data_IF_825679160750
#
_entry.id   IF_825679160750
#
_cell.length_a   1.000
_cell.length_b   1.000
_cell.length_c   1.000
_cell.angle_alpha   90.00
_cell.angle_beta   90.00
_cell.angle_gamma   90.00
#
_symmetry.space_group_name_H-M   'P 1'
#
loop_
_entity.id
_entity.type
_entity.pdbx_description
1 polymer ?
#
# COMPACT_ATOMS: atom_id res chain seq x y z
N UNK A 1 -4.33 -76.52 -18.30
CA UNK A 1 -3.19 -75.77 -18.35
C UNK A 1 -3.02 -74.32 -18.59
N UNK A 2 -3.37 -73.58 -17.21
CA UNK A 2 -4.07 -72.02 -17.25
C UNK A 2 -2.56 -71.59 -17.05
N UNK A 3 -1.70 -70.93 -17.82
CA UNK A 3 -0.86 -69.40 -17.68
C UNK A 3 -1.56 -68.18 -17.24
N UNK A 4 -1.87 -68.12 -15.82
CA UNK A 4 -2.15 -66.85 -15.46
C UNK A 4 -0.98 -65.94 -15.37
N UNK A 5 -0.63 -64.81 -16.53
CA UNK A 5 -0.28 -63.77 -16.30
C UNK A 5 -0.72 -62.58 -15.62
N UNK A 6 0.19 -62.77 -14.11
CA UNK A 6 0.37 -61.41 -13.40
C UNK A 6 0.92 -60.07 -14.31
N UNK A 7 -0.07 -59.60 -14.53
CA UNK A 7 0.29 -57.79 -14.61
C UNK A 7 0.20 -57.13 -13.08
N UNK A 8 1.76 -56.94 -13.29
CA UNK A 8 2.62 -56.08 -11.95
C UNK A 8 1.86 -54.70 -12.47
N UNK A 9 0.93 -53.91 -11.52
CA UNK A 9 0.96 -52.71 -11.80
C UNK A 9 2.17 -51.82 -11.21
N UNK A 10 2.83 -51.43 -11.88
CA UNK A 10 4.06 -50.37 -11.52
C UNK A 10 3.18 -48.68 -11.26
N UNK A 11 3.11 -48.65 -10.48
CA UNK A 11 2.85 -47.45 -9.46
C UNK A 11 4.20 -46.38 -10.16
N UNK A 12 3.99 -45.61 -11.47
CA UNK A 12 4.41 -44.98 -11.42
C UNK A 12 4.75 -43.57 -10.51
N UNK A 13 5.87 -43.83 -9.66
CA UNK A 13 6.43 -42.76 -8.65
C UNK A 13 6.33 -41.67 -9.61
N UNK A 14 5.50 -40.64 -9.21
CA UNK A 14 5.79 -39.27 -9.51
C UNK A 14 6.51 -38.71 -8.90
N UNK A 15 7.86 -38.58 -8.54
CA UNK A 15 9.02 -37.55 -8.54
C UNK A 15 8.74 -36.41 -9.13
N UNK A 16 8.03 -35.65 -8.61
CA UNK A 16 8.00 -34.18 -8.74
C UNK A 16 9.32 -33.89 -8.80
N UNK A 17 10.17 -33.16 -10.02
CA UNK A 17 11.38 -32.61 -9.78
C UNK A 17 10.70 -31.47 -9.41
N UNK A 18 11.20 -31.17 -7.69
CA UNK A 18 11.63 -30.12 -7.34
C UNK A 18 12.79 -28.77 -7.70
N UNK A 19 11.22 -27.76 -8.74
CA UNK A 19 12.30 -27.03 -9.17
C UNK A 19 12.79 -26.10 -8.15
N UNK A 20 14.35 -25.65 -8.13
CA UNK A 20 14.86 -24.65 -7.16
C UNK A 20 15.26 -23.67 -7.57
N UNK A 21 14.55 -22.12 -6.85
CA UNK A 21 14.47 -20.81 -7.76
C UNK A 21 15.83 -20.31 -7.46
N UNK A 22 16.07 -19.52 -8.25
CA UNK A 22 17.26 -18.68 -7.54
C UNK A 22 16.85 -17.51 -7.00
N UNK A 23 15.58 -17.13 -7.38
CA UNK A 23 15.00 -15.80 -6.76
C UNK A 23 13.31 -16.19 -6.25
N UNK A 24 12.94 -16.00 -5.01
CA UNK A 24 11.65 -15.78 -5.01
C UNK A 24 11.45 -14.42 -4.29
N UNK A 25 11.02 -13.79 -4.85
CA UNK A 25 10.39 -12.17 -4.71
C UNK A 25 8.30 -12.38 -3.97
N UNK A 26 8.45 -12.28 -2.83
CA UNK A 26 6.73 -11.71 -2.06
C UNK A 26 6.22 -10.71 -2.56
N UNK A 27 5.55 -10.11 -2.96
CA UNK A 27 4.64 -9.63 -3.20
C UNK A 27 5.45 -8.39 -4.71
N UNK A 28 4.29 -8.06 -5.60
CA UNK A 28 4.27 -7.46 -6.67
C UNK A 28 3.58 -5.92 -7.31
N UNK A 29 4.13 -5.37 -6.08
CA UNK A 29 4.14 -3.89 -5.73
C UNK A 29 5.43 -3.13 -7.01
N UNK A 30 5.73 -2.11 -7.19
CA UNK A 30 6.44 -1.86 -7.71
C UNK A 30 7.77 -1.61 -7.45
N UNK A 31 8.06 -2.33 -6.43
CA UNK A 31 9.34 -2.50 -5.92
C UNK A 31 9.87 -4.66 -6.02
N UNK A 32 8.86 -4.91 -5.98
CA UNK A 32 9.05 -6.22 -6.88
C UNK A 32 9.32 -6.66 -8.09
N UNK A 33 7.81 -5.77 -8.87
CA UNK A 33 8.44 -6.06 -10.11
C UNK A 33 9.69 -5.48 -10.88
N UNK A 34 10.12 -4.21 -10.10
CA UNK A 34 11.48 -3.63 -10.04
C UNK A 34 12.54 -4.83 -10.16
N UNK A 35 12.57 -5.52 -9.18
CA UNK A 35 13.14 -6.42 -8.81
C UNK A 35 13.03 -7.59 -9.64
N UNK A 36 12.11 -8.13 -10.12
CA UNK A 36 11.78 -9.20 -11.27
C UNK A 36 12.36 -8.96 -12.76
N UNK A 37 12.04 -7.55 -13.02
CA UNK A 37 13.04 -7.18 -14.24
C UNK A 37 14.61 -7.32 -13.99
N UNK A 38 14.96 -6.89 -13.34
CA UNK A 38 16.24 -6.88 -13.27
C UNK A 38 16.73 -8.15 -13.05
N UNK A 39 16.07 -9.22 -12.08
CA UNK A 39 16.53 -10.67 -11.80
C UNK A 39 16.04 -11.77 -13.47
N UNK A 40 15.29 -10.95 -14.56
CA UNK A 40 15.03 -11.70 -15.27
C UNK A 40 16.23 -11.47 -16.70
N UNK A 41 16.69 -10.19 -16.32
CA UNK A 41 17.48 -9.35 -17.24
C UNK A 41 19.52 -9.68 -17.01
N UNK A 42 19.45 -10.00 -15.75
CA UNK A 42 20.22 -11.59 -15.20
C UNK A 42 20.56 -12.58 -15.17
N UNK A 43 19.49 -13.23 -16.05
CA UNK A 43 19.54 -14.47 -16.13
C UNK A 43 18.61 -15.26 -15.05
N UNK A 44 18.02 -15.28 -14.37
CA UNK A 44 17.94 -15.62 -12.86
C UNK A 44 16.12 -17.05 -13.15
N UNK A 45 16.20 -17.92 -13.21
CA UNK A 45 15.02 -18.46 -12.61
C UNK A 45 14.53 -17.74 -11.01
N UNK A 46 13.02 -16.88 -11.64
CA UNK A 46 12.83 -16.43 -10.61
C UNK A 46 10.91 -16.67 -10.69
N UNK A 47 10.40 -16.55 -8.96
CA UNK A 47 8.75 -16.68 -9.09
C UNK A 47 8.70 -15.59 -8.49
N UNK A 48 7.75 -14.61 -8.72
CA UNK A 48 7.12 -13.63 -7.83
C UNK A 48 5.83 -14.38 -7.72
N UNK A 49 5.97 -14.30 -5.81
CA UNK A 49 4.13 -14.60 -5.08
C UNK A 49 3.71 -13.43 -4.79
N UNK A 50 2.15 -13.12 -5.36
CA UNK A 50 1.22 -12.65 -4.90
C UNK A 50 -0.18 -12.48 -4.56
N UNK A 51 -0.48 -12.33 -3.18
CA UNK A 51 -1.50 -12.54 -2.51
C UNK A 51 -2.82 -12.24 -3.59
N UNK A 52 -2.63 -10.64 -3.89
CA UNK A 52 -4.13 -10.47 -4.63
C UNK A 52 -4.45 -10.88 -6.23
N UNK A 53 -4.95 -10.81 -6.65
CA UNK A 53 -4.98 -11.06 -7.86
C UNK A 53 -4.53 -10.01 -9.14
N UNK A 54 -4.00 -8.94 -8.63
CA UNK A 54 -3.85 -7.69 -9.45
C UNK A 54 -2.55 -7.61 -8.87
N UNK A 55 -1.54 -7.14 -9.87
CA UNK A 55 -0.48 -6.63 -9.20
C UNK A 55 0.21 -4.78 -9.32
N UNK A 56 0.64 -4.45 -7.99
CA UNK A 56 0.88 -2.87 -8.41
C UNK A 56 0.59 -2.37 -6.93
N UNK A 57 0.39 -3.08 -5.68
CA UNK A 57 0.44 -2.58 -4.43
C UNK A 57 0.09 -1.56 -4.42
N UNK A 58 0.05 -0.26 -3.66
CA UNK A 58 -0.69 0.63 -3.29
C UNK A 58 -1.34 1.35 -3.92
N UNK A 59 -0.08 1.63 -5.42
CA UNK A 59 -0.47 2.46 -7.11
C UNK A 59 -1.79 1.93 -7.40
N UNK A 60 -2.38 0.76 -7.01
CA UNK A 60 -3.93 0.57 -7.71
C UNK A 60 -4.83 1.46 -7.37
N UNK A 61 -4.77 2.32 -5.93
CA UNK A 61 -5.15 2.73 -5.42
C UNK A 61 -5.49 4.47 -5.67
N UNK A 62 -4.30 5.06 -6.42
CA UNK A 62 -3.95 6.15 -7.42
C UNK A 62 -5.07 6.17 -8.25
N UNK A 63 -5.63 7.06 -8.34
CA UNK A 63 -6.55 7.90 -9.38
C UNK A 63 -5.64 8.47 -10.42
N UNK A 64 -4.50 8.99 -10.27
CA UNK A 64 -3.53 9.89 -10.96
C UNK A 64 -2.53 9.46 -10.87
N UNK A 65 -1.27 9.61 -11.41
CA UNK A 65 0.18 9.39 -10.99
C UNK A 65 0.56 10.80 -12.28
N UNK A 66 1.16 12.05 -11.44
CA UNK A 66 2.08 13.00 -11.89
C UNK A 66 3.06 13.09 -11.70
N UNK A 67 3.71 12.02 -10.61
CA UNK A 67 4.86 12.02 -10.16
C UNK A 67 6.03 11.29 -10.97
N UNK A 68 5.38 10.47 -11.25
CA UNK A 68 6.53 9.47 -12.43
C UNK A 68 7.23 9.23 -13.52
N UNK A 69 8.29 9.78 -13.58
CA UNK A 69 9.04 9.87 -14.86
C UNK A 69 8.41 9.35 -15.75
N UNK A 70 8.36 9.88 -17.43
CA UNK A 70 7.88 8.76 -18.37
C UNK A 70 6.29 8.49 -18.47
N UNK A 71 5.57 8.57 -17.46
CA UNK A 71 4.23 8.56 -17.43
C UNK A 71 3.01 9.24 -16.49
N UNK A 72 3.43 10.72 -17.08
CA UNK A 72 2.27 11.55 -16.61
C UNK A 72 1.52 11.32 -16.54
N UNK A 73 0.27 11.53 -15.82
CA UNK A 73 -1.18 11.40 -15.63
C UNK A 73 -1.69 10.23 -15.73
N UNK A 74 -1.36 8.92 -15.57
CA UNK A 74 -1.35 7.76 -16.16
C UNK A 74 -2.34 7.46 -14.58
N UNK A 75 -3.49 6.20 -14.42
CA UNK A 75 -3.96 6.11 -13.94
C UNK A 75 -3.15 4.83 -12.72
N UNK A 76 -3.49 4.60 -11.63
CA UNK A 76 -2.18 3.69 -10.49
C UNK A 76 -2.80 2.28 -11.25
N UNK A 77 -3.76 2.13 -11.50
CA UNK A 77 -4.42 0.71 -12.00
C UNK A 77 -3.87 0.31 -13.85
N UNK A 78 -3.27 1.34 -14.80
CA UNK A 78 -2.84 1.33 -15.54
C UNK A 78 -1.17 0.94 -15.92
N UNK A 79 -0.89 1.99 -14.23
CA UNK A 79 1.00 1.81 -14.57
C UNK A 79 0.80 0.66 -13.54
N UNK A 80 -0.16 -0.04 -12.82
CA UNK A 80 0.14 -1.47 -11.52
C UNK A 80 0.22 -2.41 -13.85
N UNK A 81 -0.73 -2.51 -14.17
CA UNK A 81 -0.62 -3.46 -15.18
C UNK A 81 0.51 -3.10 -16.48
N UNK A 82 1.10 -1.67 -16.50
CA UNK A 82 2.33 -1.15 -17.58
C UNK A 82 3.18 -2.10 -16.51
N UNK A 83 3.44 -2.09 -15.19
CA UNK A 83 4.79 -2.43 -14.78
C UNK A 83 4.79 -4.19 -14.78
N UNK A 84 3.61 -4.82 -14.72
CA UNK A 84 3.41 -6.44 -14.61
C UNK A 84 3.67 -6.59 -16.21
N UNK A 85 3.21 -6.15 -17.20
CA UNK A 85 3.49 -6.74 -18.27
C UNK A 85 4.96 -6.54 -18.97
N UNK A 86 5.77 -5.55 -18.22
CA UNK A 86 6.97 -5.07 -18.47
C UNK A 86 7.64 -6.65 -17.73
N UNK A 87 7.55 -7.07 -16.56
CA UNK A 87 8.36 -8.06 -16.29
C UNK A 87 7.41 -9.18 -16.76
N UNK A 88 6.16 -9.82 -17.29
CA UNK A 88 6.04 -10.83 -17.99
C UNK A 88 6.80 -10.89 -19.54
N UNK A 89 6.60 -9.70 -20.06
CA UNK A 89 7.63 -9.29 -21.21
C UNK A 89 9.28 -10.43 -21.09
N UNK A 90 9.42 -10.22 -20.08
CA UNK A 90 10.65 -10.73 -20.12
C UNK A 90 11.31 -12.02 -18.94
N UNK A 91 9.36 -12.96 -19.18
CA UNK A 91 9.51 -13.95 -18.73
C UNK A 91 9.44 -14.58 -17.55
N UNK A 92 8.90 -13.47 -16.55
CA UNK A 92 8.48 -13.77 -15.09
C UNK A 92 7.80 -14.47 -14.49
N UNK A 93 7.49 -14.96 -13.95
CA UNK A 93 6.52 -16.35 -13.55
C UNK A 93 5.87 -16.05 -11.86
N UNK A 94 4.42 -15.88 -11.76
CA UNK A 94 3.89 -15.50 -11.00
C UNK A 94 2.93 -16.62 -10.46
N UNK A 95 2.81 -16.89 -9.11
CA UNK A 95 2.30 -17.40 -8.27
C UNK A 95 1.01 -16.62 -7.27
N UNK A 96 -0.42 -16.84 -8.00
CA UNK A 96 -1.54 -15.93 -6.75
C UNK A 96 -1.32 -17.20 -5.56
N UNK A 97 -0.71 -16.52 -4.67
CA UNK A 97 -0.90 -17.17 -3.41
C UNK A 97 -0.49 -16.44 -2.14
N UNK A 98 -1.03 -16.60 -0.76
CA UNK A 98 -0.41 -15.50 0.56
C UNK A 98 1.00 -16.85 0.67
N UNK A 99 1.79 -16.08 0.90
CA UNK A 99 2.93 -16.37 1.80
C UNK A 99 2.83 -16.38 3.36
N UNK A 100 2.95 -17.72 3.78
CA UNK A 100 2.99 -17.88 5.03
C UNK A 100 4.15 -17.68 6.43
N UNK A 101 5.07 -18.68 5.55
CA UNK A 101 6.40 -18.54 6.21
C UNK A 101 7.24 -18.75 4.92
N UNK A 102 8.54 -18.49 5.27
CA UNK A 102 9.94 -18.60 5.12
C UNK A 102 10.92 -18.81 6.01
N UNK A 103 11.83 -20.12 5.35
CA UNK A 103 12.39 -21.23 6.42
C UNK A 103 13.99 -21.12 6.04
N UNK A 104 14.66 -21.06 6.74
CA UNK A 104 16.05 -21.34 6.35
C UNK A 104 16.36 -22.66 6.34
N UNK A 105 17.09 -23.68 5.24
CA UNK A 105 17.20 -25.06 5.12
C UNK A 105 18.82 -24.93 5.06
N UNK A 106 20.18 -24.74 5.15
CA UNK A 106 21.34 -24.37 5.30
C UNK A 106 21.58 -23.69 3.75
N UNK A 107 21.59 -24.26 2.99
CA UNK A 107 22.26 -23.11 1.97
C UNK A 107 20.94 -22.90 0.90
N UNK A 108 19.88 -22.96 0.87
CA UNK A 108 18.29 -22.78 0.44
C UNK A 108 17.35 -22.01 1.49
N UNK A 109 16.58 -21.46 0.72
CA UNK A 109 15.52 -20.94 1.81
C UNK A 109 14.22 -21.72 0.97
N UNK A 110 13.31 -22.32 2.30
CA UNK A 110 11.67 -22.73 1.67
C UNK A 110 10.77 -21.88 2.07
N UNK A 111 9.77 -21.49 1.41
CA UNK A 111 8.82 -20.31 0.62
C UNK A 111 7.30 -21.29 0.94
N UNK A 112 6.87 -21.05 2.15
CA UNK A 112 5.06 -21.75 2.30
C UNK A 112 4.32 -20.78 1.47
N UNK A 113 4.06 -21.02 0.27
CA UNK A 113 3.04 -20.36 0.04
C UNK A 113 1.61 -21.18 -0.42
N UNK A 114 0.47 -20.95 0.24
CA UNK A 114 -0.82 -20.87 -0.02
C UNK A 114 -0.58 -23.09 0.41
N UNK A 115 -0.63 -23.76 -0.33
CA UNK A 115 -0.79 -25.35 -0.38
C UNK A 115 0.65 -25.76 -0.84
N UNK A 116 1.54 -24.97 -1.13
CA UNK A 116 2.85 -25.29 -1.81
C UNK A 116 3.89 -24.98 -1.06
N UNK A 117 5.40 -25.83 -1.38
CA UNK A 117 6.24 -25.35 -0.38
C UNK A 117 7.55 -25.51 -1.85
N UNK A 118 8.16 -24.34 -1.80
CA UNK A 118 8.91 -23.85 -3.03
C UNK A 118 10.42 -23.33 -2.35
N UNK A 119 11.46 -24.15 -2.89
CA UNK A 119 12.61 -23.97 -2.73
C UNK A 119 13.55 -22.90 -3.58
N UNK A 120 13.87 -21.65 -2.36
CA UNK A 120 14.90 -21.01 -3.77
C UNK A 120 16.11 -20.73 -2.58
N UNK A 121 17.21 -20.23 -4.21
CA UNK A 121 18.45 -19.73 -3.13
C UNK A 121 18.50 -18.56 -2.23
N UNK A 122 17.75 -17.57 -2.68
CA UNK A 122 17.47 -16.29 -2.04
C UNK A 122 16.21 -15.82 -2.20
N UNK A 123 15.21 -14.42 -1.05
CA UNK A 123 14.47 -14.44 -0.53
C UNK A 123 14.50 -12.47 -0.83
N UNK A 124 13.72 -11.99 -1.70
CA UNK A 124 13.77 -10.72 -1.99
C UNK A 124 12.05 -10.56 -1.24
N UNK A 125 11.78 -10.07 0.20
CA UNK A 125 10.25 -9.33 0.83
C UNK A 125 10.17 -7.69 -0.12
N UNK A 126 8.99 -7.75 -0.80
CA UNK A 126 8.63 -6.66 -1.30
C UNK A 126 7.12 -6.37 -1.26
N UNK A 127 7.01 -6.63 0.15
CA UNK A 127 5.34 -7.01 0.64
C UNK A 127 4.87 -5.54 0.64
N UNK A 128 5.67 -4.53 0.81
CA UNK A 128 4.85 -3.25 0.93
C UNK A 128 4.82 -3.34 2.18
N UNK A 129 3.86 -2.00 2.70
CA UNK A 129 3.45 -1.74 3.88
C UNK A 129 1.71 -0.91 3.60
N UNK A 130 0.64 -1.30 4.81
CA UNK A 130 -0.84 -1.26 4.68
C UNK A 130 -0.37 0.16 5.61
N UNK A 131 -1.59 1.17 4.94
CA UNK A 131 -1.39 2.25 5.63
C UNK A 131 -2.49 1.77 7.04
N UNK A 132 -2.15 2.41 8.60
CA UNK A 132 -3.38 2.61 9.69
C UNK A 132 -4.74 3.39 8.91
N UNK A 133 -5.65 2.55 9.30
CA UNK A 133 -7.48 3.16 8.60
C UNK A 133 -7.85 3.71 9.98
N UNK A 134 -8.82 4.41 9.72
CA UNK A 134 -9.59 5.52 10.94
C UNK A 134 -10.54 4.50 11.47
N UNK A 135 -10.77 3.91 10.55
CA UNK A 135 -12.40 2.69 10.17
C UNK A 135 -13.72 3.38 10.92
N UNK A 136 -13.51 4.45 10.01
CA UNK A 136 -15.12 5.28 9.86
C UNK A 136 -15.36 5.46 8.49
N UNK A 137 -17.28 5.49 8.57
CA UNK A 137 -17.76 5.33 7.24
C UNK A 137 -17.32 6.51 6.45
N UNK A 138 -17.40 6.49 4.89
CA UNK A 138 -16.85 6.94 4.09
C UNK A 138 -15.13 6.59 4.16
N UNK A 139 -14.53 6.25 4.33
CA UNK A 139 -13.10 6.26 4.60
C UNK A 139 -12.81 5.63 3.03
N UNK A 140 -12.89 4.40 3.08
CA UNK A 140 -13.47 3.31 2.07
C UNK A 140 -13.96 4.00 0.58
N UNK A 141 -15.24 3.95 0.87
CA UNK A 141 -16.13 4.43 -0.32
C UNK A 141 -15.31 5.59 -1.24
N UNK A 142 -14.61 6.80 -0.33
CA UNK A 142 -14.16 8.02 -0.87
C UNK A 142 -12.48 7.83 -0.80
N UNK A 143 -11.91 6.64 -1.00
CA UNK A 143 -10.84 6.54 -0.85
C UNK A 143 -10.34 6.45 -2.33
N UNK A 144 -9.39 7.67 -2.32
CA UNK A 144 -9.10 8.28 -3.61
C UNK A 144 -9.73 9.09 -3.61
N UNK A 145 -11.08 9.54 -4.07
CA UNK A 145 -11.70 10.85 -4.13
C UNK A 145 -12.10 11.32 -2.66
N UNK A 146 -11.18 11.88 -2.50
CA UNK A 146 -11.01 12.95 -1.61
C UNK A 146 -10.48 12.24 0.25
N UNK A 147 -9.84 10.79 0.17
CA UNK A 147 -9.86 10.39 0.79
C UNK A 147 -7.97 9.78 0.59
N UNK A 148 -7.06 10.65 1.08
CA UNK A 148 -5.53 10.38 0.82
C UNK A 148 -4.72 9.50 2.27
N UNK A 149 -3.41 8.87 2.05
CA UNK A 149 -2.54 8.55 3.04
C UNK A 149 -1.51 8.97 2.68
N UNK A 150 -0.67 9.88 1.26
CA UNK A 150 0.04 10.44 1.04
C UNK A 150 -0.04 11.87 0.55
N UNK A 151 0.25 13.01 1.52
CA UNK A 151 0.07 14.12 1.01
C UNK A 151 1.14 14.91 0.18
N UNK A 152 2.06 14.07 0.28
CA UNK A 152 3.01 14.38 -1.45
C UNK A 152 2.60 13.81 -2.71
N UNK A 153 1.64 12.56 -2.55
CA UNK A 153 1.20 11.88 -3.65
C UNK A 153 -0.12 12.73 -4.57
N UNK A 154 -0.66 13.45 -3.87
CA UNK A 154 -2.13 13.86 -3.68
C UNK A 154 -2.33 15.49 -3.68
N UNK A 155 -1.68 15.76 -2.93
CA UNK A 155 -1.99 17.14 -2.21
C UNK A 155 -1.74 18.35 -3.44
N UNK A 156 -0.97 18.23 -4.38
CA UNK A 156 -1.41 18.65 -6.05
C UNK A 156 -2.63 19.10 -5.93
N UNK A 157 -4.11 17.98 -5.99
CA UNK A 157 -5.09 18.18 -6.83
C UNK A 157 -6.08 19.03 -5.68
N UNK A 158 -5.38 19.37 -4.15
CA UNK A 158 -6.15 20.01 -3.17
C UNK A 158 -5.32 21.39 -3.31
N UNK A 159 -4.93 21.83 -4.53
CA UNK A 159 -4.31 23.15 -3.91
C UNK A 159 -5.51 24.45 -3.93
N UNK A 160 -5.46 25.60 -3.41
CA UNK A 160 -6.09 26.33 -2.79
C UNK A 160 -7.85 26.06 -2.29
N UNK A 161 -7.77 24.58 -2.04
CA UNK A 161 -8.87 24.37 -1.16
C UNK A 161 -8.35 24.15 0.11
N UNK A 162 -9.81 23.98 1.16
CA UNK A 162 -9.51 23.29 2.54
C UNK A 162 -9.63 21.97 2.67
N UNK A 163 -8.44 21.60 3.16
CA UNK A 163 -8.11 19.97 3.73
C UNK A 163 -8.06 19.61 5.15
N UNK A 164 -7.98 18.64 5.59
CA UNK A 164 -7.50 18.16 6.86
C UNK A 164 -6.89 16.97 7.14
N UNK A 165 -5.89 17.25 7.97
CA UNK A 165 -4.82 15.76 7.99
C UNK A 165 -5.42 15.41 9.83
N UNK A 166 -5.23 13.91 9.76
CA UNK A 166 -5.89 13.34 10.96
C UNK A 166 -4.13 12.38 11.48
N UNK A 167 -4.07 13.02 12.37
CA UNK A 167 -2.60 12.15 13.22
C UNK A 167 -2.17 13.50 14.03
N UNK A 168 -1.01 12.94 14.51
CA UNK A 168 -0.30 13.49 15.50
C UNK A 168 1.26 13.49 16.01
N UNK A 169 1.67 12.44 15.02
CA UNK A 169 3.16 12.05 14.60
C UNK A 169 3.99 12.99 13.69
N UNK A 170 5.10 12.59 13.55
CA UNK A 170 6.03 13.21 12.62
C UNK A 170 5.53 13.31 11.49
N UNK A 171 4.90 12.03 10.81
CA UNK A 171 4.69 11.97 9.34
C UNK A 171 3.08 13.13 9.56
N UNK A 172 1.43 13.16 10.44
CA UNK A 172 1.12 13.77 10.02
C UNK A 172 1.45 15.49 10.11
N UNK A 173 2.28 15.87 10.99
CA UNK A 173 2.76 16.97 11.02
C UNK A 173 3.31 17.56 9.55
N UNK A 174 4.43 16.61 9.38
CA UNK A 174 5.25 17.21 7.71
C UNK A 174 3.80 16.93 7.01
N UNK A 175 3.00 16.01 6.92
CA UNK A 175 1.86 16.62 5.75
C UNK A 175 0.90 17.89 5.97
N UNK A 176 0.73 18.12 6.66
CA UNK A 176 0.27 19.42 7.46
C UNK A 176 0.95 20.54 6.89
N UNK A 177 2.29 20.53 7.01
CA UNK A 177 3.36 21.43 6.80
C UNK A 177 3.34 21.89 5.01
N UNK A 178 3.53 20.44 4.32
CA UNK A 178 3.96 20.18 2.94
C UNK A 178 1.81 20.99 2.21
N UNK A 179 0.84 20.25 2.99
CA UNK A 179 -0.40 20.91 2.37
C UNK A 179 -0.74 22.24 2.54
N UNK A 180 -0.10 23.01 3.81
CA UNK A 180 -0.17 24.74 3.84
C UNK A 180 0.51 25.13 2.92
N UNK A 181 1.80 24.95 2.30
CA UNK A 181 2.27 25.63 1.13
C UNK A 181 1.34 26.14 -0.09
N UNK A 182 0.26 25.09 -0.13
CA UNK A 182 -0.74 25.40 -1.47
C UNK A 182 -2.07 25.09 -1.32
N UNK A 183 -2.34 24.67 0.14
CA UNK A 183 -4.03 24.30 0.41
C UNK A 183 -4.42 25.71 0.61
N UNK A 184 -5.49 26.18 0.49
CA UNK A 184 -6.04 27.51 1.17
C UNK A 184 -6.17 27.11 2.95
N UNK A 185 -6.84 26.38 3.49
CA UNK A 185 -6.60 26.10 4.81
C UNK A 185 -6.47 24.81 5.29
N UNK A 186 -5.56 24.51 5.59
CA UNK A 186 -5.26 22.46 6.60
C UNK A 186 -5.66 22.66 8.06
N UNK A 187 -6.28 21.55 8.44
CA UNK A 187 -6.77 21.48 9.35
C UNK A 187 -6.11 20.61 9.92
N UNK A 188 -5.44 19.90 11.39
CA UNK A 188 -4.66 18.90 11.72
C UNK A 188 -5.49 18.65 13.08
N UNK A 189 -6.26 17.61 12.96
CA UNK A 189 -7.02 16.78 13.81
C UNK A 189 -6.32 15.66 14.56
N UNK A 190 -6.74 15.81 15.95
CA UNK A 190 -5.40 15.32 16.57
C UNK A 190 -6.24 14.88 17.93
N UNK A 191 -6.05 13.44 18.33
CA UNK A 191 -6.96 13.19 19.25
C UNK A 191 -7.05 13.46 20.87
N UNK A 192 -5.62 13.99 21.05
CA UNK A 192 -4.96 14.39 22.33
C UNK A 192 -5.11 15.48 22.65
N UNK A 193 -4.61 16.18 23.58
CA UNK A 193 -4.28 17.59 23.88
C UNK A 193 -3.03 18.23 23.59
N UNK A 194 -1.83 17.39 22.91
CA UNK A 194 -0.40 17.21 22.74
C UNK A 194 -0.09 16.42 21.64
N UNK A 195 0.56 17.23 20.67
CA UNK A 195 1.35 16.58 19.36
C UNK A 195 2.65 15.35 19.96
N UNK A 196 2.68 14.34 19.36
CA UNK A 196 3.98 13.54 19.69
C UNK A 196 5.00 13.99 18.97
N UNK A 197 4.92 14.32 17.74
CA UNK A 197 6.29 14.48 16.67
C UNK A 197 6.68 15.95 16.96
N UNK A 198 8.10 15.82 16.65
CA UNK A 198 9.26 16.61 17.26
C UNK A 198 8.79 17.74 17.25
N UNK A 199 9.83 18.70 18.35
CA UNK A 199 9.27 20.14 18.51
C UNK A 199 10.03 21.01 17.49
N UNK A 200 10.42 20.69 16.85
CA UNK A 200 11.14 21.60 15.33
C UNK A 200 9.67 21.62 14.48
N UNK A 201 9.28 20.26 13.84
CA UNK A 201 7.88 20.35 13.27
C UNK A 201 6.77 20.79 13.99
N UNK A 202 6.58 20.64 15.30
CA UNK A 202 5.32 21.60 16.06
C UNK A 202 5.70 23.15 15.92
N UNK A 203 6.88 23.70 15.84
CA UNK A 203 6.78 25.28 16.06
C UNK A 203 6.66 25.51 14.61
N UNK A 204 6.97 25.06 13.30
CA UNK A 204 7.05 25.06 12.26
C UNK A 204 5.24 25.12 12.02
N UNK A 205 4.93 24.63 12.23
CA UNK A 205 3.48 24.02 12.27
C UNK A 205 2.63 25.34 12.75
N UNK A 206 2.52 25.31 14.05
CA UNK A 206 1.95 26.36 14.22
C UNK A 206 2.93 28.35 13.94
N UNK A 207 3.52 28.21 13.12
CA UNK A 207 4.17 29.46 12.74
C UNK A 207 2.97 29.61 11.37
N UNK A 208 2.22 28.70 11.00
CA UNK A 208 1.61 28.97 9.28
C UNK A 208 0.24 29.61 9.82
N UNK A 209 -0.17 30.38 9.48
CA UNK A 209 -1.37 31.27 9.51
C UNK A 209 -2.18 30.30 9.12
N UNK A 210 -2.68 29.74 7.83
CA UNK A 210 -3.54 29.11 7.32
C UNK A 210 -3.52 27.00 7.71
N UNK A 211 -2.95 27.32 8.96
CA UNK A 211 -3.15 25.90 9.99
C UNK A 211 -3.64 26.12 11.30
N UNK A 212 -4.88 25.60 11.32
CA UNK A 212 -5.75 25.24 12.38
C UNK A 212 -5.45 23.86 13.07
N UNK A 213 -4.85 23.67 14.45
CA UNK A 213 -4.99 22.65 15.06
C UNK A 213 -6.64 21.84 16.14
N UNK A 214 -7.09 21.00 15.84
CA UNK A 214 -8.18 20.69 16.60
C UNK A 214 -7.64 19.45 17.52
N UNK A 215 -6.94 19.91 18.70
CA UNK A 215 -7.00 19.05 19.96
C UNK A 215 -8.31 18.40 20.41
N UNK A 216 -7.66 17.20 20.81
CA UNK A 216 -9.25 16.59 21.54
C UNK A 216 -10.15 15.85 20.50
N UNK A 217 -9.91 15.94 19.14
CA UNK A 217 -11.02 15.67 18.27
C UNK A 217 -10.76 14.39 17.75
N UNK A 218 -11.80 13.56 17.11
CA UNK A 218 -11.32 12.24 16.24
C UNK A 218 -12.39 12.75 14.74
N UNK A 219 -12.35 12.12 14.13
CA UNK A 219 -13.05 12.00 12.56
C UNK A 219 -14.02 10.63 13.29
N UNK A 220 -15.38 10.64 12.93
CA UNK A 220 -16.22 9.96 13.33
C UNK A 220 -17.02 9.23 12.30
N UNK A 221 -17.32 10.26 10.93
CA UNK A 221 -18.18 10.27 9.80
C UNK A 221 -17.24 11.07 8.32
N UNK A 222 -17.11 10.28 7.24
CA UNK A 222 -16.30 11.05 6.19
C UNK A 222 -17.71 11.01 5.11
N UNK A 223 -17.77 12.21 4.83
CA UNK A 223 -19.14 12.94 3.54
C UNK A 223 -19.02 13.04 2.58
N UNK A 224 -19.59 12.55 1.84
CA UNK A 224 -19.36 13.25 0.67
C UNK A 224 -20.20 12.18 -0.71
N UNK A 225 -20.75 12.19 -1.90
CA UNK A 225 -21.57 11.80 -2.63
C UNK A 225 -20.48 11.29 -3.12
N UNK A 226 -19.75 11.82 -3.95
CA UNK A 226 -18.47 11.68 -5.22
C UNK A 226 -16.69 11.82 -4.91
N UNK A 227 -16.83 12.94 -3.98
CA UNK A 227 -15.59 12.95 -3.33
C UNK A 227 -15.46 13.53 -1.72
N UNK A 228 -15.36 13.78 -0.70
CA UNK A 228 -14.87 13.83 -0.18
C UNK A 228 -15.71 15.53 0.11
N UNK A 229 -16.51 15.85 0.64
CA UNK A 229 -17.11 17.54 1.22
C UNK A 229 -16.79 17.99 2.27
N UNK A 230 -17.36 17.20 3.70
CA UNK A 230 -17.12 17.17 4.95
C UNK A 230 -16.49 16.28 5.69
N UNK A 231 -16.27 16.58 6.93
CA UNK A 231 -16.06 15.29 7.70
C UNK A 231 -16.94 15.96 9.16
N UNK A 232 -17.48 14.89 9.70
CA UNK A 232 -18.19 14.63 11.03
C UNK A 232 -16.87 14.45 12.24
N UNK A 233 -16.77 15.06 12.87
CA UNK A 233 -15.91 15.27 14.15
C UNK A 233 -16.25 15.33 15.06
N UNK A 234 -15.75 14.96 16.41
CA UNK A 234 -16.38 14.68 17.79
C UNK A 234 -14.90 15.13 18.68
N UNK A 235 -15.30 15.71 19.82
CA UNK A 235 -14.62 16.24 20.89
C UNK A 235 -14.75 15.27 21.54
N UNK A 236 -13.24 14.30 21.96
CA UNK A 236 -13.47 13.42 22.83
C UNK A 236 -13.65 13.63 24.84
N UNK A 237 -13.63 14.96 24.82
CA UNK A 237 -13.63 15.52 26.45
C UNK A 237 -15.35 16.10 26.49
N UNK A 238 -15.62 16.66 25.74
CA UNK A 238 -16.93 17.10 25.82
C UNK A 238 -18.09 16.30 25.04
N UNK A 239 -17.98 15.33 24.56
CA UNK A 239 -18.55 14.32 23.46
C UNK A 239 -19.47 15.51 22.24
N UNK A 240 -19.23 16.78 22.10
CA UNK A 240 -19.90 17.73 20.91
C UNK A 240 -19.50 16.91 19.53
N UNK A 241 -20.39 17.10 18.87
CA UNK A 241 -20.01 16.73 17.08
C UNK A 241 -20.26 18.22 16.63
N UNK A 242 -19.53 18.30 15.87
CA UNK A 242 -19.53 19.21 14.61
C UNK A 242 -19.34 18.90 12.96
N UNK A 243 -19.49 19.38 11.97
CA UNK A 243 -19.58 18.99 10.44
C UNK A 243 -18.01 20.22 10.51
N UNK A 244 -17.43 19.72 9.49
CA UNK A 244 -15.99 20.46 9.46
C UNK A 244 -15.83 20.04 7.96
N UNK A 245 -15.98 21.41 7.21
CA UNK A 245 -15.97 21.55 5.51
C UNK A 245 -14.89 21.50 4.78
N UNK A 246 -14.34 20.46 4.27
CA UNK A 246 -12.80 19.87 3.55
C UNK A 246 -13.07 18.84 2.67
N UNK A 247 -12.06 19.79 1.95
CA UNK A 247 -12.04 18.71 -0.06
C UNK A 247 -11.27 17.63 0.66
N UNK A 248 -10.39 17.44 0.78
CA UNK A 248 -10.19 16.33 1.12
C UNK A 248 -9.72 15.74 3.03
N UNK A 249 -9.31 14.56 3.31
CA UNK A 249 -8.74 14.19 4.59
C UNK A 249 -7.59 13.47 4.03
N UNK A 250 -6.46 13.71 5.32
CA UNK A 250 -4.91 12.62 4.96
C UNK A 250 -4.77 11.96 6.03
N UNK A 251 -4.93 10.97 5.94
CA UNK A 251 -4.59 9.73 7.25
C UNK A 251 -3.21 10.08 7.51
N UNK A 252 -2.83 10.14 8.18
CA UNK A 252 -1.73 9.75 9.40
C UNK A 252 -1.67 9.56 10.26
N UNK A 253 -2.06 8.46 10.51
CA UNK A 253 -1.92 7.51 11.84
C UNK A 253 -1.77 6.42 11.58
N UNK A 254 -0.80 5.62 13.03
CA UNK A 254 0.00 5.05 13.04
C UNK A 254 0.24 4.29 15.01
#
# INVERSE_FOLDING_TARGET
>A
MDLLFHRGTATLDKRRVKIMYDLIIIGSGPAGLSAAVYGKRAGLNLLIIEEKPMSGGQILNTYEVDNYLGLPGISGFDMGMTFRQHAEKLGAEFLEATVHSVEERGDYKCVYAGNQELETRTVIFATGAEHARLGVPGEEELNGMGVSYCATCDGAFFRGRTVAVVGGGDVALEDAIYLARTCEKVYLIHRRDSLRGAMVLQEELKSLPNVEILYDHVVTEICGEDMVEKLRIKNVKTEAEKDLEAAGIFIAVG
#
